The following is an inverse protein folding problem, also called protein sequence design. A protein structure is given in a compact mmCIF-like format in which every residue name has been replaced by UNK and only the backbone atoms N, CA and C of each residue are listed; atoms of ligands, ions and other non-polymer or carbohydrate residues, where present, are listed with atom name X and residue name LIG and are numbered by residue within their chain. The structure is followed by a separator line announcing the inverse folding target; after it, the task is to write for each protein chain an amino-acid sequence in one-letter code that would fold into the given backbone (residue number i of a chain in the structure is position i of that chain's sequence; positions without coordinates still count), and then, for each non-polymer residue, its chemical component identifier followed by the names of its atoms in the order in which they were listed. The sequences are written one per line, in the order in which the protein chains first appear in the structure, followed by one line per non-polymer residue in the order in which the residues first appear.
data_IF_089866235024
#
_entry.id   IF_089866235024
#
_cell.length_a   1.000
_cell.length_b   1.000
_cell.length_c   1.000
_cell.angle_alpha   90.00
_cell.angle_beta   90.00
_cell.angle_gamma   90.00
#
_symmetry.space_group_name_H-M   'P 1'
#
loop_
_entity.id
_entity.type
_entity.pdbx_description
1 polymer ?
#
# COMPACT_ATOMS: atom_id res chain seq x y z
N UNK A 1 -8.57 -10.74 -35.55
CA UNK A 1 -9.34 -9.81 -35.25
C UNK A 1 -8.34 -8.85 -33.94
N UNK A 2 -7.54 -7.81 -33.81
CA UNK A 2 -6.79 -7.13 -32.65
C UNK A 2 -7.78 -6.69 -31.87
N UNK A 3 -7.67 -7.09 -30.77
CA UNK A 3 -9.02 -6.88 -29.69
C UNK A 3 -8.51 -5.59 -28.85
N UNK A 4 -8.52 -4.43 -29.64
CA UNK A 4 -8.44 -3.21 -29.16
C UNK A 4 -8.82 -3.07 -27.93
N UNK A 5 -7.54 -3.05 -26.09
CA UNK A 5 -8.13 -3.00 -24.88
C UNK A 5 -8.53 -1.57 -24.89
N UNK A 6 -9.41 -1.18 -24.56
CA UNK A 6 -10.02 0.10 -23.91
C UNK A 6 -8.94 0.54 -22.90
N UNK A 7 -7.68 1.39 -22.99
CA UNK A 7 -7.32 2.44 -21.82
C UNK A 7 -8.22 2.66 -20.82
N UNK A 8 -7.31 2.10 -19.52
CA UNK A 8 -7.84 2.17 -18.22
C UNK A 8 -8.03 3.65 -18.04
N UNK A 9 -9.66 3.56 -16.91
CA UNK A 9 -10.24 4.94 -16.56
C UNK A 9 -8.92 6.01 -16.14
N UNK A 10 -8.90 6.84 -16.36
CA UNK A 10 -8.14 7.84 -15.70
C UNK A 10 -8.18 8.27 -13.94
N UNK A 11 -9.21 7.78 -13.65
CA UNK A 11 -9.40 8.20 -12.29
C UNK A 11 -9.78 6.75 -11.57
N UNK A 12 -9.40 5.62 -11.57
CA UNK A 12 -8.96 4.68 -11.48
C UNK A 12 -8.07 5.08 -9.85
N UNK A 13 -8.57 5.40 -8.90
CA UNK A 13 -7.12 5.87 -7.82
C UNK A 13 -6.47 4.71 -7.23
N UNK A 14 -6.69 3.61 -7.30
CA UNK A 14 -6.17 2.42 -6.81
C UNK A 14 -4.42 2.38 -7.20
N UNK A 15 -3.93 3.17 -7.05
CA UNK A 15 -2.39 2.22 -7.28
C UNK A 15 -2.17 0.68 -7.00
N UNK A 16 -1.69 0.47 -8.34
CA UNK A 16 -1.27 -0.88 -8.62
C UNK A 16 -0.17 -1.17 -7.40
N UNK A 17 -0.59 -1.96 -6.39
CA UNK A 17 0.33 -3.06 -5.66
C UNK A 17 1.03 -3.93 -6.19
N UNK A 18 2.04 -3.68 -6.78
CA UNK A 18 3.26 -4.57 -7.15
C UNK A 18 3.58 -5.23 -6.06
N UNK A 19 3.75 -6.39 -5.72
CA UNK A 19 4.79 -7.27 -4.49
C UNK A 19 5.47 -7.43 -5.42
N UNK A 20 7.04 -7.08 -4.55
CA UNK A 20 7.88 -7.73 -5.20
C UNK A 20 8.90 -8.35 -4.11
N UNK A 21 8.66 -9.54 -4.33
CA UNK A 21 9.06 -10.59 -3.26
C UNK A 21 10.31 -10.53 -2.46
N UNK A 22 11.50 -9.70 -3.36
CA UNK A 22 12.57 -10.01 -3.61
C UNK A 22 13.36 -8.85 -3.20
N UNK A 23 12.58 -7.82 -2.39
CA UNK A 23 13.15 -6.74 -1.90
C UNK A 23 14.35 -6.85 -0.88
N UNK A 24 15.28 -6.23 -0.90
CA UNK A 24 16.36 -6.20 0.25
C UNK A 24 15.85 -4.99 1.27
N UNK A 25 16.25 -5.01 2.13
CA UNK A 25 16.44 -4.53 3.33
C UNK A 25 16.30 -2.68 3.36
N UNK A 26 17.47 -2.56 2.55
CA UNK A 26 17.33 -1.17 2.02
C UNK A 26 16.41 -0.56 0.87
N UNK A 27 15.76 -1.23 -0.19
CA UNK A 27 14.83 -1.19 -1.53
C UNK A 27 13.61 -1.20 -0.09
N UNK A 28 13.44 -2.20 0.41
CA UNK A 28 11.74 -2.18 1.54
C UNK A 28 11.69 -1.09 2.16
N UNK A 29 13.17 -0.34 2.71
CA UNK A 29 12.60 0.83 3.61
C UNK A 29 11.70 2.13 2.61
N UNK A 30 11.98 2.33 1.26
CA UNK A 30 11.26 3.25 0.66
C UNK A 30 9.85 3.08 0.63
N UNK A 31 9.78 1.81 0.66
CA UNK A 31 8.54 1.32 0.23
C UNK A 31 7.22 1.10 1.31
N UNK A 32 8.27 1.06 2.73
CA UNK A 32 7.82 1.35 3.95
C UNK A 32 7.12 2.67 4.21
N UNK A 33 7.88 3.85 3.84
CA UNK A 33 7.71 5.46 3.93
C UNK A 33 6.59 5.65 3.28
N UNK A 34 6.51 5.55 2.11
CA UNK A 34 5.43 5.61 1.27
C UNK A 34 4.08 5.08 1.72
N UNK A 35 3.87 3.36 1.97
CA UNK A 35 3.06 3.20 2.48
C UNK A 35 2.36 4.01 4.00
N UNK A 36 3.36 3.92 4.54
CA UNK A 36 3.50 5.42 5.74
C UNK A 36 2.21 6.66 5.91
N UNK A 37 3.23 7.19 4.54
CA UNK A 37 2.44 8.31 3.90
C UNK A 37 1.15 8.42 3.64
N UNK A 38 0.45 6.55 2.69
CA UNK A 38 -0.31 6.79 2.02
C UNK A 38 -1.85 6.65 3.46
N UNK A 39 -0.97 6.10 4.41
CA UNK A 39 -2.20 5.96 5.75
C UNK A 39 -2.25 7.01 7.00
N UNK A 40 -1.21 7.69 6.90
CA UNK A 40 -1.68 9.11 7.05
C UNK A 40 -2.55 10.27 6.41
N UNK A 41 -2.01 9.90 4.81
CA UNK A 41 -3.21 10.88 4.67
C UNK A 41 -4.47 10.12 4.59
N UNK A 42 -4.64 8.97 4.37
CA UNK A 42 -5.72 8.64 4.51
C UNK A 42 -6.79 8.49 5.82
N UNK A 43 -5.69 8.54 6.76
CA UNK A 43 -6.83 8.55 8.21
C UNK A 43 -7.12 10.48 7.82
N UNK A 44 -6.60 11.44 7.94
CA UNK A 44 -6.90 12.66 7.52
C UNK A 44 -7.72 12.92 6.83
N UNK A 45 -8.45 11.87 5.63
CA UNK A 45 -9.41 12.32 5.00
C UNK A 45 -10.74 11.56 5.71
N UNK A 46 -10.55 10.52 6.13
CA UNK A 46 -11.08 9.97 7.23
C UNK A 46 -11.50 10.67 8.59
N UNK A 47 -10.75 12.13 8.87
CA UNK A 47 -11.40 12.55 10.18
C UNK A 47 -12.18 13.86 9.62
N UNK A 48 -11.66 13.92 8.55
CA UNK A 48 -12.66 15.42 7.65
C UNK A 48 -14.07 14.73 6.73
N UNK A 49 -13.64 13.69 6.19
CA UNK A 49 -14.99 13.22 5.81
C UNK A 49 -16.53 13.54 6.78
N UNK A 50 -17.36 14.03 6.27
CA UNK A 50 -18.87 13.35 6.84
C UNK A 50 -19.74 12.90 6.14
N UNK A 51 -19.30 11.91 4.97
CA UNK A 51 -20.05 11.46 4.41
C UNK A 51 -19.75 9.57 4.84
N UNK A 52 -20.77 8.62 4.98
CA UNK A 52 -20.90 7.92 6.23
C UNK A 52 -20.51 6.66 5.08
N UNK A 53 -20.55 6.40 3.81
CA UNK A 53 -20.32 5.43 2.84
C UNK A 53 -18.70 5.57 2.44
N UNK A 54 -18.46 6.96 2.61
CA UNK A 54 -16.40 7.04 2.37
C UNK A 54 -16.22 6.86 3.48
N UNK A 55 -16.34 7.00 4.70
CA UNK A 55 -15.77 6.07 5.98
C UNK A 55 -15.59 4.75 6.38
N UNK A 56 -16.51 4.18 5.26
CA UNK A 56 -16.35 2.70 5.50
C UNK A 56 -14.98 1.78 4.26
N UNK A 57 -14.91 2.66 3.29
CA UNK A 57 -14.10 2.29 2.37
C UNK A 57 -12.72 3.43 2.95
N UNK A 58 -12.53 4.34 3.83
CA UNK A 58 -11.43 4.68 4.16
C UNK A 58 -10.75 3.63 5.21
N UNK A 59 -11.86 3.37 5.87
CA UNK A 59 -11.35 2.28 7.23
C UNK A 59 -10.52 0.80 6.37
N UNK A 60 -11.43 0.28 5.21
CA UNK A 60 -10.88 -0.64 4.68
C UNK A 60 -9.82 -0.47 4.15
N UNK A 61 -9.83 0.86 3.45
CA UNK A 61 -8.29 1.17 2.42
C UNK A 61 -7.05 0.84 4.01
N UNK A 62 -7.62 1.63 5.06
CA UNK A 62 -6.75 1.64 6.34
C UNK A 62 -6.05 0.24 7.11
N UNK A 63 -7.14 -0.57 7.09
CA UNK A 63 -6.93 -2.29 7.80
C UNK A 63 -5.75 -2.14 6.04
N UNK A 64 -6.19 -2.87 4.77
CA UNK A 64 -5.30 -2.60 4.11
C UNK A 64 -3.94 -2.21 3.82
N UNK A 65 -3.72 -0.88 4.70
CA UNK A 65 -2.21 -0.64 4.32
C UNK A 65 -1.33 -1.01 5.67
N UNK A 66 -2.06 -1.36 6.98
CA UNK A 66 -1.69 -1.59 7.68
C UNK A 66 -1.09 -3.18 7.84
N UNK A 67 -2.21 -3.91 7.09
CA UNK A 67 -1.93 -5.31 6.46
C UNK A 67 -0.44 -5.45 5.75
N UNK A 68 -0.42 -4.64 4.96
CA UNK A 68 0.88 -4.60 3.60
C UNK A 68 2.02 -4.28 4.70
N UNK A 69 1.97 -2.68 5.43
CA UNK A 69 3.19 -2.52 6.49
C UNK A 69 3.59 -3.58 6.98
N UNK A 70 2.89 -4.46 7.71
CA UNK A 70 3.00 -5.68 8.82
C UNK A 70 3.60 -6.56 7.80
N UNK A 71 3.23 -7.24 6.64
CA UNK A 71 4.07 -7.84 6.01
C UNK A 71 5.27 -7.11 5.44
N UNK A 72 5.47 -5.94 5.11
CA UNK A 72 6.76 -5.33 4.44
C UNK A 72 7.77 -5.49 5.85
N UNK A 73 7.51 -4.62 7.01
CA UNK A 73 8.40 -5.11 8.42
C UNK A 73 8.34 -6.75 8.47
N UNK A 74 7.70 -7.52 8.67
CA UNK A 74 8.11 -9.29 8.51
C UNK A 74 9.29 -9.50 7.76
N UNK A 75 9.13 -9.13 6.52
CA UNK A 75 9.78 -9.33 5.29
C UNK A 75 11.32 -8.56 5.73
N UNK A 76 11.50 -7.58 6.11
CA UNK A 76 12.59 -6.34 6.53
C UNK A 76 13.52 -7.41 7.54
N UNK A 77 12.61 -7.56 9.15
CA UNK A 77 13.08 -8.62 9.65
C UNK A 77 13.41 -9.68 9.58
N UNK A 78 12.98 -10.51 8.41
CA UNK A 78 13.59 -11.77 7.95
C UNK A 78 14.74 -11.61 7.47
N UNK A 79 14.99 -10.95 6.44
CA UNK A 79 16.37 -10.36 5.63
C UNK A 79 17.43 -9.55 6.36
N UNK A 80 16.75 -9.22 7.88
CA UNK A 80 18.06 -8.88 8.37
C UNK A 80 18.76 -9.79 9.35
N UNK A 81 17.81 -10.82 9.81
CA UNK A 81 18.54 -12.15 10.19
C UNK A 81 19.50 -12.90 9.09
N UNK A 82 18.78 -12.99 8.11
CA UNK A 82 19.63 -14.18 7.35
C UNK A 82 20.78 -13.20 6.95
N UNK A 83 21.11 -11.72 7.19
CA UNK A 83 22.47 -10.96 6.84
C UNK A 83 23.35 -11.20 7.81
N UNK A 84 23.08 -11.76 9.11
CA UNK A 84 23.99 -12.11 10.11
C UNK A 84 24.45 -13.05 10.35
N UNK A 85 23.71 -14.20 9.58
CA UNK A 85 24.97 -15.54 9.71
C UNK A 85 25.57 -16.05 8.30
#
# INVERSE_FOLDING_TARGET
MKKIVPDPPLSFPLPYLTIIADLTVEDAKPHAAALMDSLSRTIQVLLETECQDHRQVLLENMSILTELLRTLFSHMAMREIAHDQ
#
